data_IF_784845833088
#
_entry.id   IF_784845833088
#
_cell.length_a   1.000
_cell.length_b   1.000
_cell.length_c   1.000
_cell.angle_alpha   90.00
_cell.angle_beta   90.00
_cell.angle_gamma   90.00
#
_symmetry.space_group_name_H-M   'P 1'
#
loop_
_entity.id
_entity.type
_entity.pdbx_description
1 polymer ?
#
# COMPACT_ATOMS: atom_id res chain seq x y z
N UNK A 1 6.57 21.19 9.85
CA UNK A 1 4.95 21.52 9.57
C UNK A 1 4.24 21.20 10.72
N UNK A 2 3.40 22.48 11.48
CA UNK A 2 2.74 22.21 12.05
C UNK A 2 1.40 21.07 11.97
N UNK A 3 0.70 20.67 13.14
CA UNK A 3 -0.07 19.62 13.04
C UNK A 3 -1.21 20.35 12.72
N UNK A 4 -1.52 21.43 12.75
CA UNK A 4 -2.94 21.60 12.90
C UNK A 4 -2.80 22.28 10.89
N UNK A 5 -1.64 22.24 10.61
CA UNK A 5 -1.32 22.28 9.30
C UNK A 5 -1.86 21.13 8.09
N UNK A 6 -1.55 20.35 8.94
CA UNK A 6 -1.94 18.96 8.70
C UNK A 6 -3.51 18.37 8.70
N UNK A 7 -3.93 18.56 9.79
CA UNK A 7 -5.13 18.59 10.29
C UNK A 7 -6.44 19.39 9.32
N UNK A 8 -5.69 20.39 9.22
CA UNK A 8 -6.27 21.19 7.94
C UNK A 8 -6.67 20.47 6.73
N UNK A 9 -5.42 20.18 6.01
CA UNK A 9 -5.26 19.00 4.89
C UNK A 9 -6.05 18.32 4.77
N UNK A 10 -6.32 17.54 5.83
CA UNK A 10 -7.36 16.07 6.24
C UNK A 10 -8.88 16.55 5.96
N UNK A 11 -9.17 17.49 6.68
CA UNK A 11 -10.77 18.34 6.81
C UNK A 11 -10.81 19.14 5.51
N UNK A 12 -9.88 19.64 4.59
CA UNK A 12 -9.94 20.01 3.07
C UNK A 12 -9.99 18.81 1.97
N UNK A 13 -9.63 17.93 2.33
CA UNK A 13 -9.59 16.95 1.38
C UNK A 13 -11.08 16.00 1.49
N UNK A 14 -11.56 16.13 2.87
CA UNK A 14 -12.29 14.98 3.31
C UNK A 14 -13.95 16.32 3.26
N UNK A 15 -13.95 17.38 3.11
CA UNK A 15 -14.61 18.53 2.29
C UNK A 15 -15.04 18.25 0.95
N UNK A 16 -14.02 18.03 0.38
CA UNK A 16 -13.49 18.02 -1.17
C UNK A 16 -14.78 16.68 -1.95
N UNK A 17 -13.97 15.79 -1.00
CA UNK A 17 -14.56 14.23 -1.48
C UNK A 17 -16.25 14.39 -1.13
N UNK A 18 -16.46 14.81 0.10
CA UNK A 18 -18.07 14.96 -0.23
C UNK A 18 -18.90 16.08 -0.67
N UNK A 19 -18.28 16.90 -1.08
CA UNK A 19 -18.79 17.46 -2.12
C UNK A 19 -19.15 17.21 -3.12
N UNK A 20 -17.93 16.39 -4.13
CA UNK A 20 -18.00 15.57 -4.87
C UNK A 20 -19.20 14.51 -5.03
N UNK A 21 -19.41 13.90 -3.84
CA UNK A 21 -20.33 12.86 -3.54
C UNK A 21 -21.73 13.00 -3.56
N UNK A 22 -21.86 14.73 -3.11
CA UNK A 22 -23.02 15.41 -2.95
C UNK A 22 -23.38 15.75 -4.09
N UNK A 23 -22.73 16.40 -5.05
CA UNK A 23 -22.83 16.81 -6.16
C UNK A 23 -22.83 16.20 -7.32
N UNK A 24 -22.59 14.61 -7.51
CA UNK A 24 -22.90 13.45 -8.08
C UNK A 24 -24.18 12.96 -7.97
N UNK A 25 -24.29 12.84 -6.32
CA UNK A 25 -25.90 12.21 -6.20
C UNK A 25 -26.86 12.65 -6.43
N UNK A 26 -26.60 14.55 -6.01
CA UNK A 26 -28.15 15.44 -6.37
C UNK A 26 -27.98 15.38 -8.09
N UNK A 27 -26.71 15.58 -8.72
CA UNK A 27 -27.84 15.44 -10.42
C UNK A 27 -27.98 13.91 -10.63
N UNK A 28 -27.52 12.81 -10.18
CA UNK A 28 -28.65 11.34 -10.40
C UNK A 28 -30.19 11.59 -9.75
N UNK A 29 -30.25 12.24 -8.66
CA UNK A 29 -31.92 12.38 -8.31
C UNK A 29 -32.55 13.48 -9.19
N UNK A 30 -31.86 14.83 -9.81
CA UNK A 30 -32.23 15.81 -10.46
C UNK A 30 -32.48 15.28 -11.71
N UNK A 31 -31.85 14.73 -12.78
CA UNK A 31 -32.16 13.92 -14.15
C UNK A 31 -33.06 12.83 -13.93
N UNK A 32 -33.41 12.05 -12.95
CA UNK A 32 -33.86 10.85 -12.61
C UNK A 32 -35.44 11.45 -13.04
N UNK A 33 -35.68 12.62 -11.44
CA UNK A 33 -37.13 13.36 -11.69
C UNK A 33 -37.07 14.43 -12.84
N UNK A 34 -36.28 15.01 -13.82
CA UNK A 34 -36.74 15.26 -15.20
C UNK A 34 -37.38 14.34 -15.72
N UNK A 35 -36.37 13.20 -15.69
CA UNK A 35 -36.93 12.31 -17.05
C UNK A 35 -38.56 12.14 -16.23
N UNK A 36 -38.75 11.77 -15.40
CA UNK A 36 -40.38 11.36 -14.33
C UNK A 36 -41.23 12.42 -15.35
N UNK A 37 -40.64 13.73 -15.06
CA UNK A 37 -41.88 14.87 -15.53
C UNK A 37 -41.69 14.75 -16.96
N UNK A 38 -40.59 14.81 -17.71
CA UNK A 38 -41.06 14.42 -19.16
C UNK A 38 -41.82 13.75 -19.58
N UNK A 39 -41.46 12.26 -18.71
CA UNK A 39 -42.11 11.27 -19.28
C UNK A 39 -43.94 11.34 -19.01
N UNK A 40 -44.32 12.50 -18.44
CA UNK A 40 -46.00 12.51 -18.62
C UNK A 40 -46.46 12.88 -19.78
N UNK A 41 -46.91 11.50 -20.98
CA UNK A 41 -47.31 12.43 -22.00
C UNK A 41 -48.90 12.41 -22.28
N UNK A 42 -49.00 13.81 -21.63
CA UNK A 42 -50.86 14.33 -22.11
C UNK A 42 -50.70 14.90 -23.28
N UNK A 43 -51.19 14.47 -24.46
CA UNK A 43 -51.27 14.82 -25.59
C UNK A 43 -50.87 15.71 -26.34
N UNK A 44 -48.89 15.71 -26.24
CA UNK A 44 -48.07 16.13 -26.48
C UNK A 44 -47.89 16.57 -28.10
N UNK A 45 -47.81 17.40 -28.58
CA UNK A 45 -47.40 18.07 -30.31
C UNK A 45 -46.25 17.12 -30.28
N UNK A 46 -46.04 16.46 -31.84
CA UNK A 46 -45.53 15.53 -32.61
C UNK A 46 -43.79 16.38 -32.38
N UNK A 47 -43.81 17.79 -32.45
CA UNK A 47 -42.71 18.24 -32.49
C UNK A 47 -42.24 18.32 -30.91
N UNK A 48 -42.78 18.66 -30.26
CA UNK A 48 -42.19 18.79 -28.35
C UNK A 48 -42.29 17.54 -28.38
N UNK A 49 -42.63 16.51 -28.41
CA UNK A 49 -41.93 14.71 -28.27
C UNK A 49 -40.79 14.49 -28.73
N UNK A 50 -40.28 15.45 -29.74
CA UNK A 50 -38.95 14.96 -30.57
C UNK A 50 -38.29 15.87 -29.67
N UNK A 51 -38.65 16.99 -29.50
CA UNK A 51 -37.63 17.35 -28.41
C UNK A 51 -37.59 16.72 -26.64
N UNK A 52 -38.69 16.20 -26.34
CA UNK A 52 -38.39 15.33 -25.13
C UNK A 52 -37.43 14.12 -25.19
N UNK A 53 -37.89 13.76 -26.40
CA UNK A 53 -37.12 12.06 -26.34
C UNK A 53 -35.37 12.62 -26.53
N UNK A 54 -34.96 13.32 -27.35
CA UNK A 54 -33.66 14.43 -26.81
C UNK A 54 -33.04 14.11 -25.38
N UNK A 55 -34.10 14.96 -24.39
CA UNK A 55 -33.81 15.61 -23.61
C UNK A 55 -33.03 14.16 -22.54
N UNK A 56 -34.53 13.46 -22.78
CA UNK A 56 -34.11 11.52 -21.85
C UNK A 56 -32.99 11.05 -22.29
N UNK A 57 -32.26 11.21 -23.55
CA UNK A 57 -31.20 10.38 -23.58
C UNK A 57 -30.21 11.57 -23.68
N UNK A 58 -30.13 12.94 -23.30
CA UNK A 58 -29.41 13.78 -22.43
C UNK A 58 -28.87 13.44 -20.50
N UNK A 59 -30.42 13.34 -20.47
CA UNK A 59 -30.10 13.66 -19.18
C UNK A 59 -30.22 12.12 -18.36
N UNK A 60 -29.97 10.67 -18.68
CA UNK A 60 -29.46 9.54 -19.14
C UNK A 60 -28.38 9.54 -19.17
N UNK A 61 -27.50 10.03 -19.95
CA UNK A 61 -26.14 10.11 -19.85
C UNK A 61 -25.71 10.38 -19.21
N UNK A 62 -25.84 11.89 -18.69
CA UNK A 62 -25.72 13.18 -17.37
C UNK A 62 -26.07 11.82 -16.62
N UNK A 63 -26.80 10.64 -15.52
CA UNK A 63 -26.80 9.78 -14.82
C UNK A 63 -25.65 9.26 -15.06
N UNK A 64 -25.72 8.51 -16.07
CA UNK A 64 -24.36 7.47 -16.40
C UNK A 64 -22.92 8.45 -15.89
N UNK A 65 -22.90 9.13 -16.69
CA UNK A 65 -21.54 10.48 -15.73
C UNK A 65 -21.35 10.45 -14.34
N UNK A 66 -22.81 10.87 -13.70
CA UNK A 66 -22.73 10.98 -12.32
C UNK A 66 -22.25 9.71 -11.67
N UNK A 67 -22.84 8.29 -11.87
CA UNK A 67 -22.32 7.17 -11.49
C UNK A 67 -21.01 6.57 -11.47
N UNK A 68 -20.62 7.47 -12.94
CA UNK A 68 -18.75 7.14 -13.19
C UNK A 68 -17.98 7.39 -12.47
N UNK A 69 -18.39 9.45 -11.72
CA UNK A 69 -17.74 9.79 -10.88
C UNK A 69 -17.85 9.29 -9.25
N UNK A 70 -18.88 8.80 -9.22
CA UNK A 70 -18.91 8.16 -7.99
C UNK A 70 -17.86 7.01 -7.68
N UNK A 71 -18.07 6.33 -8.85
CA UNK A 71 -16.85 4.96 -9.20
C UNK A 71 -15.42 5.45 -9.06
N UNK A 72 -14.84 6.88 -9.46
CA UNK A 72 -14.06 7.27 -9.28
C UNK A 72 -13.56 7.87 -8.11
N UNK A 73 -14.72 8.31 -7.46
CA UNK A 73 -14.23 8.86 -5.75
C UNK A 73 -13.67 7.30 -5.05
N UNK A 74 -14.59 6.63 -5.49
CA UNK A 74 -14.46 4.97 -4.74
C UNK A 74 -13.22 4.60 -5.02
N UNK A 75 -12.78 4.91 -5.72
CA UNK A 75 -10.98 4.34 -6.36
C UNK A 75 -10.04 5.43 -5.70
N UNK A 76 -10.51 6.11 -5.88
CA UNK A 76 -9.48 7.47 -4.84
C UNK A 76 -9.47 7.08 -3.55
N UNK A 77 -10.44 6.64 -2.96
CA UNK A 77 -11.03 6.70 -1.56
C UNK A 77 -10.12 5.17 -0.94
N UNK A 78 -10.13 3.87 -1.71
CA UNK A 78 -9.49 2.96 -1.88
C UNK A 78 -8.17 3.30 -2.07
N UNK A 79 -7.52 3.73 -2.85
CA UNK A 79 -6.38 4.23 -3.35
C UNK A 79 -5.44 5.12 -1.97
N UNK A 80 -6.33 6.00 -0.92
CA UNK A 80 -5.73 6.42 -0.02
C UNK A 80 -5.39 5.86 0.93
N UNK A 81 -6.60 4.83 1.38
CA UNK A 81 -6.60 3.48 2.54
C UNK A 81 -5.60 2.72 2.16
N UNK A 82 -4.91 2.16 0.50
CA UNK A 82 -3.62 1.31 0.62
C UNK A 82 -2.36 2.37 0.32
N UNK A 83 -2.50 3.58 0.43
CA UNK A 83 -1.36 4.49 0.58
C UNK A 83 -1.16 4.63 2.07
N UNK A 84 -2.09 4.46 3.13
CA UNK A 84 -1.82 4.60 4.19
C UNK A 84 -0.53 3.71 4.90
N UNK A 85 0.66 4.12 6.03
CA UNK A 85 1.47 3.05 5.45
C UNK A 85 1.20 2.09 6.34
N UNK A 86 1.30 1.22 5.61
CA UNK A 86 0.88 -0.32 5.78
C UNK A 86 2.22 -0.66 7.14
N UNK A 87 2.37 -1.67 8.05
CA UNK A 87 3.15 -2.36 8.91
C UNK A 87 4.21 -2.51 7.95
N UNK A 88 5.88 -2.46 7.99
CA UNK A 88 6.67 -2.29 7.15
C UNK A 88 7.06 -4.30 6.56
N UNK A 89 6.67 -5.07 7.11
CA UNK A 89 6.71 -6.43 7.12
C UNK A 89 6.37 -6.81 5.47
N UNK A 90 7.59 -6.85 4.83
CA UNK A 90 7.48 -7.57 3.16
C UNK A 90 7.70 -9.18 3.71
N UNK A 91 7.17 -9.24 3.37
CA UNK A 91 6.38 -11.02 3.42
C UNK A 91 7.83 -11.59 3.23
N UNK A 92 8.85 -11.89 4.11
CA UNK A 92 9.88 -12.93 3.83
C UNK A 92 9.59 -14.63 4.02
N UNK A 93 9.89 -15.11 3.64
CA UNK A 93 10.03 -17.28 4.04
C UNK A 93 11.31 -16.93 4.50
N UNK A 94 11.76 -17.01 5.34
CA UNK A 94 13.35 -17.06 5.75
C UNK A 94 12.84 -18.83 6.33
N UNK A 95 12.99 -19.86 5.50
CA UNK A 95 13.22 -21.20 5.41
C UNK A 95 14.09 -21.95 5.79
N UNK A 96 15.49 -20.88 5.46
CA UNK A 96 16.78 -21.74 5.72
C UNK A 96 17.40 -20.26 6.62
N UNK A 97 17.26 -20.71 7.92
CA UNK A 97 18.16 -20.09 8.80
C UNK A 97 19.78 -19.69 8.85
N UNK A 98 20.28 -19.34 8.27
CA UNK A 98 21.88 -19.48 7.94
C UNK A 98 22.53 -19.83 9.05
N UNK A 99 22.48 -21.49 9.32
CA UNK A 99 23.11 -21.89 10.22
C UNK A 99 25.20 -21.34 10.19
N UNK A 100 24.92 -19.99 10.76
CA UNK A 100 25.88 -19.19 10.87
C UNK A 100 27.74 -20.01 11.69
N UNK A 101 26.85 -20.94 11.93
CA UNK A 101 28.24 -21.59 13.03
C UNK A 101 28.77 -23.19 12.44
N UNK A 102 27.62 -23.73 11.19
CA UNK A 102 28.12 -24.39 10.30
C UNK A 102 29.09 -23.76 9.01
N UNK A 103 28.58 -22.15 9.03
CA UNK A 103 29.47 -21.49 7.98
C UNK A 103 30.96 -20.85 8.35
N UNK A 104 31.13 -20.80 9.80
CA UNK A 104 31.99 -20.46 10.30
C UNK A 104 33.27 -21.39 10.66
N UNK A 105 32.63 -22.62 10.96
CA UNK A 105 33.42 -24.21 11.08
C UNK A 105 34.26 -24.54 9.90
N UNK A 106 33.21 -24.67 8.61
CA UNK A 106 33.98 -24.37 7.18
C UNK A 106 34.92 -23.40 6.91
N UNK A 107 34.48 -22.46 7.31
CA UNK A 107 35.76 -21.03 6.87
C UNK A 107 36.88 -21.27 7.66
N UNK A 108 36.85 -21.01 8.97
CA UNK A 108 38.24 -21.96 9.65
C UNK A 108 38.75 -23.19 9.34
N UNK A 109 38.12 -24.45 8.80
CA UNK A 109 38.60 -25.44 8.20
C UNK A 109 39.48 -25.42 7.21
N UNK A 110 38.84 -24.20 6.13
CA UNK A 110 39.71 -23.61 4.64
C UNK A 110 40.75 -22.96 5.06
N UNK A 111 40.63 -22.16 6.18
CA UNK A 111 41.74 -21.18 6.16
C UNK A 111 42.89 -21.83 6.99
N UNK A 112 42.50 -22.93 7.50
CA UNK A 112 43.98 -24.06 7.99
C UNK A 112 44.07 -24.99 7.05
N UNK A 113 43.77 -24.95 5.65
CA UNK A 113 43.95 -26.23 5.03
C UNK A 113 45.52 -25.73 5.19
N UNK A 114 47.02 -26.99 5.08
CA UNK A 114 48.01 -27.15 4.95
C UNK A 114 48.57 -26.37 6.30
N UNK A 115 48.03 -25.98 6.91
CA UNK A 115 48.43 -25.59 8.32
C UNK A 115 48.29 -26.52 9.64
N UNK A 116 49.16 -27.18 10.16
CA UNK A 116 48.86 -28.28 11.23
C UNK A 116 48.88 -27.40 12.45
N UNK A 117 47.75 -26.93 12.23
CA UNK A 117 46.80 -25.87 13.92
C UNK A 117 47.23 -27.08 15.42
N UNK A 118 47.13 -27.93 15.33
CA UNK A 118 46.88 -29.41 16.25
C UNK A 118 48.32 -29.15 16.74
N UNK A 119 49.53 -29.09 16.25
CA UNK A 119 51.08 -29.21 16.78
C UNK A 119 50.70 -27.84 16.76
N UNK A 120 50.73 -26.49 16.74
CA UNK A 120 50.48 -25.25 17.27
C UNK A 120 50.22 -24.94 18.92
N UNK A 121 48.94 -25.61 19.02
CA UNK A 121 48.09 -25.18 20.31
C UNK A 121 49.10 -26.14 21.00
N UNK A 122 49.15 -27.52 20.76
CA UNK A 122 50.26 -28.01 21.81
C UNK A 122 52.10 -27.97 22.39
N UNK A 123 52.79 -27.29 21.03
CA UNK A 123 53.70 -26.45 21.55
C UNK A 123 53.73 -25.20 22.68
N UNK A 124 52.66 -24.68 22.53
CA UNK A 124 52.29 -23.73 23.41
C UNK A 124 51.53 -23.55 24.80
N UNK A 125 51.52 -24.98 25.11
CA UNK A 125 51.12 -25.26 26.22
C UNK A 125 52.36 -26.45 26.83
N UNK A 126 53.21 -26.85 25.96
CA UNK A 126 54.66 -27.28 26.14
C UNK A 126 55.81 -26.13 27.04
N UNK A 127 55.77 -25.16 25.70
CA UNK A 127 56.30 -24.03 26.68
C UNK A 127 56.18 -23.59 27.12
N UNK A 128 54.96 -23.08 27.98
CA UNK A 128 54.45 -22.83 29.00
C UNK A 128 54.71 -23.59 30.67
N UNK A 129 55.13 -25.24 29.91
CA UNK A 129 55.54 -25.61 31.48
C UNK A 129 56.78 -25.96 31.59
N UNK A 130 57.59 -25.67 30.46
CA UNK A 130 59.02 -25.78 30.61
C UNK A 130 59.87 -24.16 31.47
N UNK A 131 58.99 -23.22 31.18
CA UNK A 131 59.35 -22.17 32.07
C UNK A 131 58.33 -21.24 33.87
N UNK A 132 57.89 -22.62 34.01
CA UNK A 132 57.50 -22.89 35.42
C UNK A 132 58.84 -23.82 35.89
N UNK A 133 59.38 -24.62 35.39
CA UNK A 133 60.69 -25.51 36.38
C UNK A 133 61.73 -25.05 36.67
N UNK A 134 62.26 -23.64 36.09
CA UNK A 134 63.32 -23.09 36.17
C UNK A 134 63.43 -22.10 37.23
N UNK A 135 61.64 -21.74 37.81
CA UNK A 135 61.65 -20.27 38.72
C UNK A 135 61.65 -21.11 40.31
N UNK A 136 61.76 -22.56 40.50
CA UNK A 136 61.93 -23.56 41.30
C UNK A 136 63.61 -23.87 41.82
N UNK A 137 64.66 -23.44 41.74
CA UNK A 137 65.92 -24.12 42.70
C UNK A 137 66.64 -22.80 42.91
#
# INVERSE_FOLDING_TARGET
>A
MSTESFQRRLTEHTNTLNASIDGATQTLLSRFQDIADIAMNQRKDKHTVSSEVYQIECHTLSMIRAVEQLLDISRQLKSFWLCNSSPTTVPSLSYNETDLVGLRTKLTSLQNIGLDVKNSLVNNTAESNEKNADITS
#
